data_IF_379202854462
#
_entry.id   IF_379202854462
#
_cell.length_a   1.000
_cell.length_b   1.000
_cell.length_c   1.000
_cell.angle_alpha   90.00
_cell.angle_beta   90.00
_cell.angle_gamma   90.00
#
_symmetry.space_group_name_H-M   'P 1'
#
loop_
_entity.id
_entity.type
_entity.pdbx_description
1 polymer ?
#
# COMPACT_ATOMS: atom_id res chain seq x y z
N UNK A 1 15.14 13.97 3.76
CA UNK A 1 14.60 14.80 2.93
C UNK A 1 15.07 13.65 1.50
N UNK A 2 13.33 13.23 1.55
CA UNK A 2 13.39 12.17 0.01
C UNK A 2 14.01 12.81 -1.22
N UNK A 3 14.92 12.54 -2.37
CA UNK A 3 15.00 12.99 -3.59
C UNK A 3 13.34 12.76 -4.68
N UNK A 4 12.93 13.81 -4.97
CA UNK A 4 12.14 13.91 -6.02
C UNK A 4 12.94 13.77 -7.63
N UNK A 5 13.19 12.63 -8.38
CA UNK A 5 13.45 12.70 -9.72
C UNK A 5 11.92 12.54 -9.98
N UNK A 6 11.10 13.25 -11.07
CA UNK A 6 10.39 13.44 -12.36
C UNK A 6 11.07 12.37 -13.43
N UNK A 7 11.11 11.49 -13.63
CA UNK A 7 11.09 10.49 -14.46
C UNK A 7 9.67 10.40 -15.55
N UNK A 8 10.30 10.80 -16.69
CA UNK A 8 8.77 10.56 -17.84
C UNK A 8 7.95 9.15 -17.65
N UNK A 9 6.97 8.76 -17.87
CA UNK A 9 6.24 7.81 -18.39
C UNK A 9 6.84 6.66 -19.03
N UNK A 10 6.81 5.84 -18.65
CA UNK A 10 7.63 4.66 -19.29
C UNK A 10 6.59 3.75 -19.70
N UNK A 11 6.03 3.55 -21.34
CA UNK A 11 5.07 2.84 -21.82
C UNK A 11 4.50 1.86 -21.08
N UNK A 12 3.14 1.55 -21.34
CA UNK A 12 2.26 0.55 -20.58
C UNK A 12 2.21 -0.81 -20.61
N UNK A 13 3.41 -1.39 -21.19
CA UNK A 13 3.70 -2.84 -21.61
C UNK A 13 4.25 -3.68 -20.35
N UNK A 14 3.50 -4.28 -19.68
CA UNK A 14 3.91 -5.47 -18.70
C UNK A 14 3.90 -5.74 -17.21
N UNK A 15 2.95 -4.16 -16.95
CA UNK A 15 3.21 -4.62 -15.03
C UNK A 15 1.30 -5.52 -15.51
N UNK A 16 1.46 -6.29 -14.59
CA UNK A 16 0.39 -6.69 -13.61
C UNK A 16 -0.51 -5.56 -12.78
N UNK A 17 -1.60 -5.56 -13.78
CA UNK A 17 -2.89 -4.20 -12.61
C UNK A 17 -3.37 -4.84 -11.71
N UNK A 18 -2.38 -4.54 -10.51
CA UNK A 18 -2.87 -5.24 -9.29
C UNK A 18 -3.74 -5.11 -8.81
N UNK A 19 -4.75 -3.76 -9.51
CA UNK A 19 -5.98 -2.64 -9.14
C UNK A 19 -7.41 -3.73 -9.91
N UNK A 20 -7.27 -4.38 -10.26
CA UNK A 20 -8.44 -4.97 -11.07
C UNK A 20 -8.43 -6.63 -11.64
N UNK A 21 -7.28 -7.03 -11.29
CA UNK A 21 -7.42 -8.41 -12.24
C UNK A 21 -7.70 -9.87 -11.17
N UNK A 22 -8.23 -10.15 -11.32
CA UNK A 22 -8.32 -11.99 -9.97
C UNK A 22 -6.98 -12.67 -10.34
N UNK A 23 -6.71 -12.79 -9.03
CA UNK A 23 -5.38 -13.74 -8.62
C UNK A 23 -5.51 -14.91 -9.52
N UNK A 24 -6.39 -15.07 -10.61
CA UNK A 24 -6.05 -16.23 -11.70
C UNK A 24 -4.98 -16.15 -13.08
N UNK A 25 -4.40 -14.93 -12.68
CA UNK A 25 -3.57 -14.30 -14.12
C UNK A 25 -2.11 -14.58 -13.70
N UNK A 26 -1.91 -15.59 -14.24
CA UNK A 26 -0.16 -16.47 -14.23
C UNK A 26 0.80 -15.05 -13.95
N UNK A 27 0.72 -14.09 -14.82
CA UNK A 27 1.03 -12.63 -13.99
C UNK A 27 1.35 -12.23 -12.99
N UNK A 28 0.44 -13.04 -11.83
CA UNK A 28 0.94 -12.47 -10.51
C UNK A 28 1.20 -13.55 -9.56
N UNK A 29 1.43 -14.33 -9.77
CA UNK A 29 2.06 -15.30 -8.96
C UNK A 29 3.73 -15.07 -8.44
N UNK A 30 4.20 -15.03 -7.38
CA UNK A 30 5.23 -15.10 -6.68
C UNK A 30 6.33 -15.89 -7.62
N UNK A 31 5.86 -17.10 -8.75
CA UNK A 31 6.47 -17.88 -9.61
C UNK A 31 6.83 -16.78 -10.73
N UNK A 32 6.14 -15.94 -11.08
CA UNK A 32 6.17 -15.05 -12.16
C UNK A 32 7.02 -13.95 -12.43
N UNK A 33 7.12 -13.04 -11.00
CA UNK A 33 8.53 -12.00 -10.91
C UNK A 33 9.57 -12.63 -10.98
N UNK A 34 9.96 -14.36 -10.00
CA UNK A 34 11.01 -14.75 -9.89
C UNK A 34 11.87 -15.89 -11.73
N UNK A 35 11.20 -15.58 -12.20
CA UNK A 35 11.54 -15.96 -13.66
C UNK A 35 11.51 -14.80 -14.29
N UNK A 36 11.74 -13.43 -14.16
CA UNK A 36 11.99 -12.28 -14.42
C UNK A 36 13.32 -12.33 -14.07
N UNK A 37 14.21 -11.92 -15.51
CA UNK A 37 15.64 -11.11 -15.55
C UNK A 37 16.04 -10.96 -13.73
N UNK A 38 17.27 -11.66 -13.65
CA UNK A 38 17.50 -11.42 -12.05
C UNK A 38 17.55 -9.90 -11.75
N UNK A 39 17.12 -9.38 -10.84
CA UNK A 39 16.58 -8.44 -9.88
C UNK A 39 18.18 -7.44 -10.39
N UNK A 40 17.38 -5.94 -11.10
CA UNK A 40 19.05 -5.52 -11.02
C UNK A 40 19.87 -4.91 -9.96
N UNK A 41 20.97 -4.80 -9.83
CA UNK A 41 21.83 -4.38 -8.97
C UNK A 41 21.13 -3.40 -7.48
N UNK A 42 20.92 -3.91 -6.53
CA UNK A 42 20.38 -2.76 -4.96
C UNK A 42 21.18 -1.75 -5.24
N UNK A 43 20.19 -0.47 -5.30
CA UNK A 43 21.50 0.75 -4.92
C UNK A 43 21.55 1.10 -3.64
N UNK A 44 21.40 0.15 -3.10
CA UNK A 44 21.56 0.37 -1.31
C UNK A 44 21.98 -0.55 -0.88
N UNK A 45 23.69 -0.19 -0.66
CA UNK A 45 24.79 -1.19 0.39
C UNK A 45 24.74 -1.67 1.41
N UNK A 46 23.61 -0.93 2.25
CA UNK A 46 22.76 -1.80 3.20
C UNK A 46 21.45 -2.70 3.00
N UNK A 47 21.33 -3.15 2.02
CA UNK A 47 20.75 -3.50 1.53
C UNK A 47 21.20 -5.46 1.11
N UNK A 48 21.32 -6.40 2.16
CA UNK A 48 22.01 -7.50 1.60
C UNK A 48 21.33 -8.21 0.50
N UNK A 49 21.94 -9.19 -0.34
CA UNK A 49 21.35 -9.43 -2.30
C UNK A 49 20.67 -11.03 -1.31
N UNK A 50 20.77 -11.38 -0.34
CA UNK A 50 20.02 -12.97 0.42
C UNK A 50 19.16 -11.77 1.40
N UNK A 51 19.07 -10.87 1.71
CA UNK A 51 18.21 -10.81 2.67
C UNK A 51 16.63 -10.99 1.85
N UNK A 52 15.45 -11.37 2.46
CA UNK A 52 14.54 -11.80 2.05
C UNK A 52 13.79 -10.83 1.48
N UNK A 53 13.58 -9.53 1.92
CA UNK A 53 13.22 -8.38 1.25
C UNK A 53 13.85 -7.44 0.07
N UNK A 54 15.45 -8.20 0.10
CA UNK A 54 15.59 -7.24 -1.24
C UNK A 54 15.12 -7.39 -2.21
N UNK A 55 14.80 -8.27 -3.01
CA UNK A 55 13.89 -8.81 -4.41
C UNK A 55 12.51 -7.25 -4.00
N UNK A 56 11.68 -7.26 -3.14
CA UNK A 56 10.93 -6.60 -2.53
C UNK A 56 11.49 -4.95 -2.98
N UNK A 57 12.62 -4.58 -2.42
CA UNK A 57 12.65 -3.43 -2.19
C UNK A 57 13.38 -3.34 -3.71
N UNK A 58 14.32 -3.86 -4.83
CA UNK A 58 14.70 -3.55 -5.78
C UNK A 58 13.14 -3.46 -7.06
N UNK A 59 12.35 -4.24 -6.85
CA UNK A 59 11.36 -3.83 -7.12
C UNK A 59 10.83 -2.71 -7.28
N UNK A 60 10.59 -1.94 -5.88
CA UNK A 60 9.49 -1.01 -5.95
C UNK A 60 11.04 0.07 -5.90
N UNK A 61 11.94 0.31 -5.99
CA UNK A 61 13.10 0.95 -6.39
C UNK A 61 13.66 1.70 -7.66
N UNK A 62 12.97 0.10 -8.64
CA UNK A 62 12.89 0.08 -9.87
C UNK A 62 11.71 0.98 -10.27
N UNK A 63 11.05 1.38 -10.07
CA UNK A 63 9.39 1.95 -10.31
C UNK A 63 9.23 3.24 -9.36
N UNK A 64 10.66 3.98 -8.61
CA UNK A 64 10.30 4.82 -8.00
C UNK A 64 9.93 5.15 -6.97
N UNK A 65 9.03 3.86 -6.59
CA UNK A 65 7.75 3.95 -5.38
C UNK A 65 8.44 4.00 -3.58
N UNK A 66 10.35 3.26 -3.77
CA UNK A 66 10.67 3.21 -2.78
C UNK A 66 11.94 4.02 -3.30
N UNK A 67 12.17 5.12 -2.53
CA UNK A 67 13.74 5.72 -2.82
C UNK A 67 15.01 5.71 -2.18
N UNK A 68 15.03 5.35 -0.73
CA UNK A 68 15.73 5.40 0.02
C UNK A 68 16.08 6.66 0.43
N UNK A 69 17.19 6.96 1.74
CA UNK A 69 17.33 7.89 2.36
C UNK A 69 19.25 8.82 1.95
N UNK A 70 18.64 9.80 2.12
CA UNK A 70 20.20 11.07 1.76
C UNK A 70 20.99 10.48 1.98
N UNK A 71 21.77 9.49 3.04
CA UNK A 71 22.37 9.18 3.11
C UNK A 71 23.20 7.95 2.07
N UNK A 72 22.25 7.89 0.94
CA UNK A 72 22.22 6.23 -0.07
C UNK A 72 22.08 5.07 0.76
N UNK A 73 21.35 4.72 2.03
CA UNK A 73 20.76 3.52 2.48
C UNK A 73 19.65 3.74 2.54
N UNK A 74 19.20 2.29 2.76
CA UNK A 74 17.65 2.31 2.75
C UNK A 74 17.34 2.07 4.12
N UNK A 75 17.81 1.74 5.08
CA UNK A 75 17.06 1.31 6.26
C UNK A 75 16.42 0.65 6.38
N UNK A 76 16.25 -0.71 5.87
CA UNK A 76 15.29 -1.61 6.42
C UNK A 76 15.05 -2.29 7.57
N UNK A 77 15.46 -2.06 8.56
CA UNK A 77 15.03 -2.49 9.91
C UNK A 77 14.71 -1.39 10.85
N UNK A 78 14.79 0.07 10.02
CA UNK A 78 14.57 0.90 10.83
C UNK A 78 12.62 1.10 10.63
N UNK A 79 11.76 1.95 11.56
CA UNK A 79 10.85 2.19 11.62
C UNK A 79 10.07 3.05 10.59
N UNK A 80 9.29 2.81 9.59
CA UNK A 80 8.99 4.09 8.95
C UNK A 80 7.82 4.67 9.53
N UNK A 81 7.82 6.33 9.02
CA UNK A 81 7.08 7.53 9.61
C UNK A 81 5.46 6.93 8.67
N UNK A 82 4.35 7.73 9.06
CA UNK A 82 3.17 7.70 8.41
C UNK A 82 3.36 8.34 7.36
N UNK A 83 4.20 9.97 7.36
CA UNK A 83 4.30 10.19 5.96
C UNK A 83 5.07 9.36 4.63
N UNK A 84 6.01 9.00 5.63
CA UNK A 84 6.95 8.09 4.20
C UNK A 84 6.31 7.22 3.64
N UNK A 85 5.77 5.93 4.08
CA UNK A 85 4.63 5.91 4.30
C UNK A 85 3.49 5.61 2.98
N UNK A 86 3.19 6.91 3.59
CA UNK A 86 1.79 7.14 2.54
C UNK A 86 2.20 8.04 1.16
N UNK A 87 4.13 8.78 0.93
CA UNK A 87 4.15 9.19 0.09
C UNK A 87 4.85 7.70 -0.81
N UNK A 88 4.92 6.79 -0.21
CA UNK A 88 5.30 5.22 -1.27
C UNK A 88 3.85 4.37 -1.78
N UNK A 89 3.12 4.69 -0.99
CA UNK A 89 1.73 4.67 -1.28
C UNK A 89 1.12 5.59 -2.39
N UNK A 90 1.29 6.96 -2.69
CA UNK A 90 0.87 7.89 -3.54
C UNK A 90 1.86 7.31 -5.10
N UNK A 91 3.04 7.72 -4.56
CA UNK A 91 3.99 7.19 -5.69
C UNK A 91 3.56 5.85 -6.56
N UNK A 92 2.95 4.95 -5.63
CA UNK A 92 2.85 3.36 -6.05
C UNK A 92 1.41 3.28 -7.43
N UNK A 93 0.56 4.43 -6.81
CA UNK A 93 -0.48 4.57 -7.69
C UNK A 93 -0.03 5.40 -8.96
N UNK A 94 0.93 6.59 -8.50
CA UNK A 94 0.83 7.06 -9.83
C UNK A 94 1.84 6.38 -10.75
N UNK A 95 2.68 5.08 -10.36
CA UNK A 95 3.42 4.72 -11.35
C UNK A 95 2.33 3.00 -11.82
N UNK A 96 1.08 3.00 -11.26
CA UNK A 96 0.25 1.59 -11.09
C UNK A 96 -1.13 1.94 -11.65
N UNK A 97 -1.91 2.95 -10.90
CA UNK A 97 -3.25 3.44 -11.01
C UNK A 97 -3.59 3.91 -12.39
N UNK A 98 -4.67 3.13 -12.45
CA UNK A 98 -5.33 3.15 -13.47
C UNK A 98 -6.39 4.57 -13.79
N UNK A 99 -5.78 6.02 -12.66
CA UNK A 99 -6.20 7.10 -12.66
C UNK A 99 -7.55 7.33 -12.54
N UNK A 100 -9.11 6.19 -12.75
CA UNK A 100 -10.30 6.27 -12.35
C UNK A 100 -10.65 6.33 -11.06
N UNK A 101 -9.64 6.50 -9.74
CA UNK A 101 -10.43 6.28 -8.97
C UNK A 101 -10.63 7.77 -8.41
N UNK A 102 -11.91 8.06 -7.55
CA UNK A 102 -12.78 9.26 -7.92
C UNK A 102 -12.29 9.90 -6.31
N UNK A 103 -11.87 10.93 -6.66
CA UNK A 103 -11.18 11.86 -5.59
C UNK A 103 -12.40 12.60 -5.26
N UNK A 104 -12.33 12.98 -3.53
CA UNK A 104 -12.92 14.07 -2.54
C UNK A 104 -12.57 15.08 -2.67
N UNK A 105 -14.25 15.77 -2.66
CA UNK A 105 -13.71 17.14 -2.61
C UNK A 105 -14.09 18.00 -1.35
N UNK A 106 -14.18 17.19 -0.45
CA UNK A 106 -14.40 17.72 0.84
C UNK A 106 -13.76 16.61 1.80
N UNK A 107 -12.33 16.61 1.17
CA UNK A 107 -11.17 15.88 2.33
C UNK A 107 -10.79 17.31 3.37
N UNK A 108 -10.25 16.74 4.35
CA UNK A 108 -9.93 17.06 5.89
C UNK A 108 -8.36 17.59 5.49
N UNK A 109 -7.90 18.75 5.53
CA UNK A 109 -7.10 19.14 5.73
C UNK A 109 -6.68 18.93 7.69
N UNK A 110 -5.03 18.34 7.34
CA UNK A 110 -4.20 18.56 8.43
C UNK A 110 -3.83 19.35 9.10
N UNK A 111 -3.58 19.92 10.11
CA UNK A 111 -3.49 21.31 10.82
C UNK A 111 -2.16 20.96 11.51
N UNK A 112 -1.68 19.68 11.87
CA UNK A 112 0.17 19.44 12.17
C UNK A 112 1.18 19.29 10.76
N UNK A 113 0.06 19.29 9.59
CA UNK A 113 0.86 19.26 8.26
C UNK A 113 1.03 20.77 7.57
N UNK A 114 2.31 21.41 8.14
CA UNK A 114 2.54 22.50 7.23
C UNK A 114 2.56 22.34 5.78
N UNK A 115 2.09 23.34 5.25
CA UNK A 115 2.47 23.77 3.61
C UNK A 115 3.86 23.31 2.90
N UNK A 116 4.83 23.89 3.83
CA UNK A 116 6.49 23.19 3.77
C UNK A 116 7.04 22.24 4.32
N UNK A 117 6.06 21.17 4.67
CA UNK A 117 6.24 20.19 5.02
C UNK A 117 6.74 18.96 3.93
N UNK A 118 8.21 18.43 3.85
CA UNK A 118 7.99 17.77 2.15
C UNK A 118 7.11 16.24 1.68
N UNK A 119 6.26 15.84 3.14
CA UNK A 119 5.15 15.23 2.19
C UNK A 119 4.07 15.87 2.53
N UNK A 120 3.80 16.93 2.59
CA UNK A 120 2.62 17.55 2.27
C UNK A 120 1.77 17.44 0.99
N UNK A 121 2.57 17.49 0.08
CA UNK A 121 1.83 17.26 -1.52
C UNK A 121 1.21 15.28 -1.14
N UNK A 122 1.75 14.63 -0.97
CA UNK A 122 1.82 12.93 -0.71
C UNK A 122 0.27 12.66 0.33
N UNK A 123 0.08 14.07 1.53
CA UNK A 123 -1.18 13.53 2.30
C UNK A 123 -2.10 14.10 1.97
N UNK A 124 -1.78 15.37 1.07
CA UNK A 124 -2.89 15.69 0.59
C UNK A 124 -3.80 15.20 -0.67
N UNK A 125 -2.67 14.26 -1.39
CA UNK A 125 -2.97 13.53 -2.55
C UNK A 125 -3.82 12.03 -2.09
N UNK A 126 -3.27 11.58 -0.84
CA UNK A 126 -3.67 10.31 -0.35
C UNK A 126 -5.27 10.75 0.71
N UNK A 127 -5.20 12.06 1.11
CA UNK A 127 -6.63 12.42 2.09
C UNK A 127 -7.68 12.41 0.46
N UNK A 128 -7.02 12.90 -0.13
CA UNK A 128 -8.36 13.43 -1.63
C UNK A 128 -8.66 11.87 -2.03
N UNK A 129 -8.11 11.11 -2.31
CA UNK A 129 -8.25 9.53 -2.50
C UNK A 129 -8.88 8.71 -1.39
N UNK A 130 -9.46 9.32 -0.14
CA UNK A 130 -9.41 8.76 0.96
C UNK A 130 -8.66 8.03 1.59
N UNK A 131 -7.41 7.30 0.76
CA UNK A 131 -6.50 6.27 1.41
C UNK A 131 -6.13 6.53 2.72
N UNK A 132 -6.10 7.81 3.39
CA UNK A 132 -5.19 7.99 4.66
C UNK A 132 -7.15 9.06 5.02
N UNK A 133 -7.25 8.94 6.57
CA UNK A 133 -7.52 9.48 7.65
C UNK A 133 -6.72 10.28 8.69
N UNK A 134 -6.87 11.45 9.39
CA UNK A 134 -6.48 11.65 10.51
C UNK A 134 -7.10 11.21 11.62
N UNK A 135 -6.26 11.87 12.54
CA UNK A 135 -6.99 11.69 13.81
C UNK A 135 -8.29 12.36 14.58
N UNK A 136 -8.93 11.96 15.16
CA UNK A 136 -10.44 12.60 15.55
C UNK A 136 -10.19 14.16 16.14
N UNK A 137 -8.95 14.47 16.49
CA UNK A 137 -8.17 15.55 16.99
C UNK A 137 -7.97 16.44 15.53
N UNK A 138 -8.05 15.95 14.41
CA UNK A 138 -7.44 16.68 12.99
C UNK A 138 -6.28 17.24 12.87
N UNK A 139 -5.30 16.01 13.45
CA UNK A 139 -4.14 15.41 13.23
C UNK A 139 -4.00 14.44 12.11
N UNK A 140 -2.62 14.31 11.22
CA UNK A 140 -2.29 13.21 10.63
C UNK A 140 -1.04 12.68 11.25
N UNK A 141 -0.30 13.43 12.08
CA UNK A 141 1.12 12.56 13.03
C UNK A 141 2.23 12.26 12.08
N UNK A 142 2.80 12.88 10.67
CA UNK A 142 3.34 12.99 9.98
C UNK A 142 4.33 12.19 10.20
N UNK A 143 5.20 12.29 11.46
CA UNK A 143 6.46 11.72 11.85
C UNK A 143 6.57 10.76 12.56
N UNK A 144 5.24 10.25 13.12
CA UNK A 144 4.78 9.06 13.86
C UNK A 144 5.29 7.80 12.96
N UNK A 145 5.38 6.58 13.95
CA UNK A 145 5.62 5.42 13.16
C UNK A 145 4.33 4.96 13.06
N UNK A 146 4.41 4.44 11.48
CA UNK A 146 2.76 3.91 11.26
C UNK A 146 3.21 2.20 11.50
N UNK A 147 1.69 2.46 12.04
CA UNK A 147 1.48 0.47 12.57
C UNK A 147 1.03 -0.13 11.47
N UNK A 148 1.35 -1.25 11.53
CA UNK A 148 1.14 -2.71 10.77
C UNK A 148 -0.76 -2.78 10.04
N UNK A 149 -1.40 -1.74 11.15
CA UNK A 149 -2.88 -2.19 10.89
C UNK A 149 -3.27 -0.77 10.02
N UNK A 150 -2.62 0.11 10.02
CA UNK A 150 -2.60 1.61 9.46
C UNK A 150 -2.54 1.04 7.74
N UNK A 151 -1.22 0.69 7.62
CA UNK A 151 -0.35 -0.01 6.62
C UNK A 151 -1.67 -0.74 5.38
N UNK A 152 -2.16 -1.50 6.30
CA UNK A 152 -3.04 -2.44 5.91
C UNK A 152 -4.27 -2.00 5.04
N UNK A 153 -4.67 -0.63 6.20
CA UNK A 153 -5.82 -0.07 5.99
C UNK A 153 -5.61 1.17 4.56
N UNK A 154 -4.79 1.63 4.73
CA UNK A 154 -3.88 2.43 3.64
C UNK A 154 -3.96 1.53 2.17
N UNK A 155 -3.39 0.21 2.14
CA UNK A 155 -3.05 -0.48 0.88
C UNK A 155 -4.73 -1.10 0.37
N UNK A 156 -5.48 -1.27 1.18
CA UNK A 156 -6.58 -2.15 0.88
C UNK A 156 -7.09 -0.64 0.39
N UNK A 157 -7.43 0.13 1.01
CA UNK A 157 -8.00 1.17 0.64
C UNK A 157 -7.65 1.94 -0.88
N UNK A 158 -6.37 1.78 -1.51
CA UNK A 158 -6.07 2.33 -2.42
C UNK A 158 -5.94 0.94 -3.39
N UNK A 159 -6.03 0.00 -3.28
CA UNK A 159 -6.45 -1.29 -4.22
C UNK A 159 -8.00 -0.94 -4.30
N UNK A 160 -8.70 -0.40 -3.87
CA UNK A 160 -10.22 -0.60 -3.89
C UNK A 160 -10.75 -1.98 -3.31
N UNK A 161 -10.33 -2.02 -2.30
CA UNK A 161 -10.50 -3.59 -1.54
C UNK A 161 -11.23 -3.51 -0.38
N UNK A 162 -12.56 -4.18 -0.20
CA UNK A 162 -12.92 -4.00 0.68
C UNK A 162 -13.78 -5.32 1.33
N UNK A 163 -13.41 -5.59 2.99
CA UNK A 163 -14.07 -6.65 3.60
C UNK A 163 -15.54 -7.41 3.36
N UNK A 164 -15.66 -8.86 2.59
CA UNK A 164 -17.10 -8.58 2.77
C UNK A 164 -17.29 -9.23 4.66
N UNK A 165 -18.15 -8.19 5.52
CA UNK A 165 -18.52 -8.13 6.64
C UNK A 165 -19.33 -8.93 6.90
N UNK A 166 -20.74 -9.33 5.85
CA UNK A 166 -21.23 -10.57 6.42
C UNK A 166 -20.89 -11.98 6.45
N UNK A 167 -19.93 -11.93 5.07
CA UNK A 167 -19.44 -13.50 5.21
C UNK A 167 -18.42 -13.79 6.17
N UNK A 168 -17.85 -12.50 6.81
CA UNK A 168 -16.67 -12.84 8.12
C UNK A 168 -17.71 -12.93 9.29
N UNK A 169 -18.64 -12.35 9.56
CA UNK A 169 -19.68 -12.11 10.72
C UNK A 169 -20.29 -13.56 10.63
N UNK A 170 -20.48 -14.45 9.28
CA UNK A 170 -21.36 -15.36 9.05
C UNK A 170 -20.39 -16.85 9.85
N UNK A 171 -18.82 -16.25 10.25
CA UNK A 171 -18.09 -17.59 10.96
C UNK A 171 -17.31 -18.38 10.31
N UNK A 172 -16.86 -17.88 8.58
CA UNK A 172 -16.94 -19.58 8.00
C UNK A 172 -15.77 -19.48 8.58
N UNK A 173 -15.25 -21.17 7.89
CA UNK A 173 -14.15 -22.49 8.47
C UNK A 173 -12.68 -21.56 7.47
N UNK A 174 -11.61 -21.41 8.44
CA UNK A 174 -10.34 -21.46 7.57
C UNK A 174 -10.02 -20.24 7.97
N UNK A 175 -11.13 -18.54 8.34
CA UNK A 175 -10.26 -17.62 7.97
C UNK A 175 -8.99 -17.43 9.10
N UNK A 176 -8.23 -17.29 8.72
CA UNK A 176 -7.00 -16.39 9.28
C UNK A 176 -7.50 -15.39 10.75
N UNK A 177 -7.15 -15.58 11.63
CA UNK A 177 -7.66 -14.58 13.20
C UNK A 177 -6.39 -14.76 13.57
N UNK A 178 -6.21 -13.10 13.88
CA UNK A 178 -5.32 -13.05 15.17
C UNK A 178 -5.83 -12.71 16.51
N UNK A 179 -5.06 -13.39 17.39
CA UNK A 179 -5.66 -13.01 19.05
C UNK A 179 -5.74 -11.99 19.59
N UNK A 180 -4.43 -10.64 19.16
CA UNK A 180 -4.21 -9.50 19.81
C UNK A 180 -5.55 -8.60 18.63
N UNK A 181 -6.02 -9.51 17.88
CA UNK A 181 -7.13 -8.23 16.57
C UNK A 181 -8.46 -8.87 17.12
N UNK A 182 -8.83 -8.25 17.96
CA UNK A 182 -10.25 -8.94 18.62
C UNK A 182 -11.09 -7.82 17.56
N UNK A 183 -12.71 -8.32 17.36
CA UNK A 183 -13.67 -7.53 16.04
C UNK A 183 -14.46 -6.52 16.58
N UNK A 184 -13.74 -5.74 17.70
CA UNK A 184 -13.79 -4.78 18.13
C UNK A 184 -12.45 -3.66 17.81
N UNK A 185 -11.80 -4.25 17.01
CA UNK A 185 -10.36 -3.22 17.07
C UNK A 185 -10.32 -2.81 15.54
N UNK A 186 -10.34 -1.64 15.40
CA UNK A 186 -10.66 -0.61 14.48
C UNK A 186 -10.28 -0.81 12.54
N UNK A 187 -9.22 -1.51 12.37
CA UNK A 187 -9.10 -2.09 11.76
C UNK A 187 -9.45 -3.76 11.35
N UNK A 188 -10.11 -4.18 12.04
CA UNK A 188 -10.65 -5.81 12.07
C UNK A 188 -10.95 -6.46 10.71
N UNK A 189 -11.74 -5.33 9.90
CA UNK A 189 -11.97 -6.11 8.53
C UNK A 189 -10.94 -5.72 7.82
N UNK A 190 -10.32 -4.84 7.71
CA UNK A 190 -8.89 -4.53 6.89
C UNK A 190 -8.01 -5.54 6.61
N UNK A 191 -7.82 -6.13 8.08
CA UNK A 191 -7.20 -6.99 8.47
C UNK A 191 -7.32 -8.51 8.17
N UNK A 192 -8.44 -8.86 7.85
CA UNK A 192 -8.79 -10.02 7.76
C UNK A 192 -8.62 -10.06 5.84
N UNK A 193 -9.20 -8.82 5.37
CA UNK A 193 -9.33 -8.76 3.93
C UNK A 193 -7.98 -9.11 3.59
N UNK A 194 -7.20 -8.23 4.05
CA UNK A 194 -5.46 -8.23 3.65
C UNK A 194 -4.94 -10.01 4.19
N UNK A 195 -5.64 -10.53 4.95
CA UNK A 195 -4.76 -12.08 5.57
C UNK A 195 -5.81 -13.16 4.95
N UNK A 196 -6.67 -12.82 4.63
CA UNK A 196 -7.16 -13.76 3.97
C UNK A 196 -7.60 -14.21 2.64
N UNK A 197 -7.05 -15.13 1.90
CA UNK A 197 -7.19 -15.72 0.42
C UNK A 197 -8.84 -16.13 0.19
N UNK A 198 -9.09 -15.16 -0.90
CA UNK A 198 -10.58 -15.23 -1.25
C UNK A 198 -10.60 -14.55 -2.83
N UNK A 199 -12.00 -15.09 -3.30
CA UNK A 199 -12.05 -14.97 -4.80
C UNK A 199 -13.44 -14.07 -4.37
N UNK A 200 -13.26 -12.46 -5.11
CA UNK A 200 -13.98 -11.44 -4.75
C UNK A 200 -14.95 -11.37 -6.13
N UNK A 201 -16.15 -10.64 -6.32
CA UNK A 201 -17.01 -10.21 -7.10
C UNK A 201 -16.59 -8.62 -7.16
N UNK A 202 -15.38 -8.06 -7.99
CA UNK A 202 -15.55 -7.13 -7.99
C UNK A 202 -16.09 -5.96 -8.27
N UNK A 203 -17.22 -6.53 -9.13
CA UNK A 203 -18.63 -6.09 -9.96
C UNK A 203 -19.31 -5.32 -8.85
N UNK A 204 -19.64 -6.19 -7.73
CA UNK A 204 -20.27 -5.58 -6.60
C UNK A 204 -19.60 -4.50 -5.57
N UNK A 205 -19.91 -3.78 -5.23
CA UNK A 205 -20.02 -2.86 -4.20
C UNK A 205 -20.87 -3.04 -2.70
N UNK A 206 -20.41 -3.37 -1.34
CA UNK A 206 -19.26 -3.77 -1.21
C UNK A 206 -19.22 -5.21 -2.39
N UNK A 207 -17.39 -5.88 -2.13
CA UNK A 207 -17.53 -7.11 -2.37
C UNK A 207 -17.65 -8.16 -1.82
N UNK A 208 -18.08 -9.00 -2.74
CA UNK A 208 -18.68 -9.99 -2.34
C UNK A 208 -17.61 -11.13 -1.94
N UNK A 209 -17.37 -12.23 -0.92
CA UNK A 209 -16.19 -13.31 -1.02
C UNK A 209 -17.15 -14.25 -1.41
N UNK A 210 -16.38 -15.35 -2.29
CA UNK A 210 -17.08 -16.72 -2.50
C UNK A 210 -16.01 -18.01 -1.57
N UNK A 211 -16.57 -18.70 -1.13
CA UNK A 211 -16.22 -19.89 -1.16
C UNK A 211 -15.21 -20.22 -2.28
N UNK A 212 -14.08 -21.05 -2.05
CA UNK A 212 -13.65 -22.22 -3.19
C UNK A 212 -13.73 -23.35 -2.61
#
# INVERSE_FOLDING_TARGET
MWWVTRTAPLGRAGVCAAVRRPPSSPACSPSAWASASPPPPLPFPDVPADAWYAGYVSYLTRYGVAVGYTDGLFHGDEPISRAEFTAMAVRFFDAYGDGDQEIMEDYQDFWDVSPGHWAAGYIEDAARHGWVVGYGDGTFQPEDEISRAEVVTIVNRLLGREADQDYIASGPRGLVRFPDVPSSHWAYYDILEASNRHEADVSSDPEVWQEK
#
